data_IF_965946426679
#
_entry.id   IF_965946426679
#
_cell.length_a   1.000
_cell.length_b   1.000
_cell.length_c   1.000
_cell.angle_alpha   90.00
_cell.angle_beta   90.00
_cell.angle_gamma   90.00
#
_symmetry.space_group_name_H-M   'P 1'
#
loop_
_entity.id
_entity.type
_entity.pdbx_description
1 polymer ?
#
# COMPACT_ATOMS: atom_id res chain seq x y z
N UNK A 1 47.60 -27.82 -52.13
CA UNK A 1 47.12 -28.83 -51.32
C UNK A 1 46.11 -28.08 -50.20
N UNK A 2 45.26 -29.06 -49.94
CA UNK A 2 44.02 -29.03 -49.68
C UNK A 2 43.99 -27.28 -48.03
N UNK A 3 43.18 -26.71 -47.68
CA UNK A 3 41.93 -27.00 -47.62
C UNK A 3 41.05 -26.28 -46.91
N UNK A 4 40.45 -25.00 -46.73
CA UNK A 4 39.61 -24.48 -46.40
C UNK A 4 39.29 -24.31 -44.74
N UNK A 5 39.33 -23.08 -44.79
CA UNK A 5 38.84 -22.52 -43.16
C UNK A 5 39.23 -21.08 -42.92
N UNK A 6 37.90 -20.59 -43.53
CA UNK A 6 37.59 -19.32 -43.28
C UNK A 6 37.73 -17.91 -43.83
N UNK A 7 37.66 -17.39 -44.75
CA UNK A 7 37.46 -16.10 -45.65
C UNK A 7 35.90 -14.98 -45.27
N UNK A 8 36.56 -14.03 -44.97
CA UNK A 8 35.10 -12.65 -45.46
C UNK A 8 34.58 -12.44 -44.31
N UNK A 9 33.83 -10.96 -44.06
CA UNK A 9 34.82 -10.31 -44.14
C UNK A 9 34.64 -8.90 -43.43
N UNK A 10 35.59 -7.88 -43.36
CA UNK A 10 35.39 -6.72 -42.80
C UNK A 10 35.14 -5.80 -43.59
N UNK A 11 34.18 -4.77 -43.70
CA UNK A 11 33.52 -3.54 -44.31
C UNK A 11 32.63 -2.61 -43.62
N UNK A 12 32.73 -1.43 -43.32
CA UNK A 12 33.53 -0.12 -43.42
C UNK A 12 33.41 0.99 -42.50
N UNK A 13 34.06 1.78 -42.48
CA UNK A 13 33.80 2.75 -41.44
C UNK A 13 33.84 3.99 -42.42
N UNK A 14 32.71 4.68 -42.48
CA UNK A 14 33.04 6.38 -42.37
C UNK A 14 31.59 7.39 -42.03
N UNK A 15 31.57 8.12 -41.33
CA UNK A 15 31.11 9.28 -40.97
C UNK A 15 29.90 9.44 -41.74
N UNK A 16 28.87 10.13 -40.16
CA UNK A 16 27.79 11.20 -40.06
C UNK A 16 28.25 11.74 -38.64
N UNK A 17 28.51 13.55 -38.41
CA UNK A 17 28.53 14.04 -37.43
C UNK A 17 26.99 14.38 -37.94
N UNK A 18 26.37 14.70 -36.68
CA UNK A 18 25.13 15.22 -36.04
C UNK A 18 24.19 14.45 -35.60
N UNK A 19 23.39 13.85 -34.94
CA UNK A 19 23.13 14.30 -34.17
C UNK A 19 22.67 13.78 -32.89
N UNK A 20 23.76 13.97 -32.24
CA UNK A 20 22.85 14.27 -30.37
C UNK A 20 21.52 14.05 -30.19
N UNK A 21 20.97 12.72 -30.40
CA UNK A 21 19.99 12.53 -30.40
C UNK A 21 19.54 12.59 -28.61
N UNK A 22 19.55 13.77 -28.00
CA UNK A 22 18.76 13.81 -26.97
C UNK A 22 17.49 12.85 -26.96
N UNK A 23 17.78 11.64 -26.60
CA UNK A 23 16.27 10.68 -26.51
C UNK A 23 15.64 11.90 -25.08
N UNK A 24 14.88 12.22 -25.93
CA UNK A 24 14.34 12.54 -25.78
C UNK A 24 12.91 11.54 -24.88
N UNK A 25 13.26 10.98 -23.76
CA UNK A 25 12.43 9.93 -23.65
C UNK A 25 11.50 9.93 -23.79
N UNK A 26 10.44 9.14 -24.43
CA UNK A 26 9.23 9.33 -24.88
C UNK A 26 8.29 10.07 -23.97
N UNK A 27 6.97 10.74 -24.01
CA UNK A 27 6.05 10.81 -22.70
C UNK A 27 5.86 10.00 -21.66
N UNK A 28 5.95 8.75 -22.52
CA UNK A 28 5.19 7.63 -21.62
C UNK A 28 6.59 7.09 -20.92
N UNK A 29 7.83 7.19 -21.32
CA UNK A 29 8.79 7.14 -20.40
C UNK A 29 9.31 7.73 -19.41
N UNK A 30 9.10 9.01 -19.00
CA UNK A 30 9.38 10.18 -18.22
C UNK A 30 8.66 9.75 -17.15
N UNK A 31 7.58 9.62 -17.37
CA UNK A 31 6.25 9.06 -16.34
C UNK A 31 6.91 8.29 -15.24
N UNK A 32 7.33 7.09 -15.86
CA UNK A 32 7.89 6.05 -14.83
C UNK A 32 8.52 6.69 -13.73
N UNK A 33 9.03 8.01 -13.94
CA UNK A 33 9.88 8.24 -12.53
C UNK A 33 9.16 9.26 -11.67
N UNK A 34 8.14 9.56 -12.14
CA UNK A 34 6.79 10.58 -11.65
C UNK A 34 6.95 9.89 -9.91
N UNK A 35 6.92 10.81 -9.26
CA UNK A 35 5.97 11.04 -7.52
C UNK A 35 4.58 11.18 -7.36
N UNK A 36 4.10 11.07 -6.23
CA UNK A 36 2.61 11.38 -6.34
C UNK A 36 2.36 12.96 -7.23
N UNK A 37 3.10 13.19 -6.52
CA UNK A 37 3.14 14.99 -7.01
C UNK A 37 3.46 15.48 -8.53
N UNK A 38 4.27 14.89 -9.15
CA UNK A 38 4.11 14.96 -9.99
C UNK A 38 3.22 14.88 -11.26
N UNK A 39 2.58 13.60 -10.82
CA UNK A 39 1.30 13.08 -10.92
C UNK A 39 0.17 14.03 -10.89
N UNK A 40 -0.34 14.73 -9.86
CA UNK A 40 -1.09 15.89 -9.49
C UNK A 40 -0.97 16.77 -10.07
N UNK A 41 0.22 17.29 -10.65
CA UNK A 41 0.81 18.48 -11.02
C UNK A 41 0.56 18.43 -12.71
N UNK A 42 1.14 17.36 -12.81
CA UNK A 42 0.69 17.06 -14.66
C UNK A 42 -0.73 16.53 -14.67
N UNK A 43 -1.86 16.39 -14.03
CA UNK A 43 -3.21 16.54 -14.11
C UNK A 43 -4.15 18.34 -13.93
N UNK A 44 -3.40 18.80 -13.79
CA UNK A 44 -3.51 20.30 -12.51
C UNK A 44 -4.47 19.99 -11.84
N UNK A 45 -4.31 19.11 -10.97
CA UNK A 45 -5.16 19.08 -9.67
C UNK A 45 -4.84 19.72 -8.69
N UNK A 46 -5.79 20.88 -8.11
CA UNK A 46 -5.43 21.02 -6.80
C UNK A 46 -5.31 20.48 -6.08
N UNK A 47 -4.24 20.29 -5.08
CA UNK A 47 -3.45 19.27 -3.90
C UNK A 47 -3.12 20.33 -2.61
N UNK A 48 -3.08 19.91 -1.83
CA UNK A 48 -2.12 20.03 -0.28
C UNK A 48 -0.80 19.09 -0.36
N UNK A 49 -0.39 19.46 0.24
CA UNK A 49 0.69 18.33 1.26
C UNK A 49 0.84 19.04 2.62
N UNK A 50 0.89 18.08 3.40
CA UNK A 50 0.81 17.97 5.09
C UNK A 50 1.90 17.46 5.76
N UNK A 51 2.51 17.85 6.57
CA UNK A 51 3.49 17.45 7.31
C UNK A 51 2.89 16.85 8.85
N UNK A 52 2.96 15.29 8.95
CA UNK A 52 2.56 14.61 10.45
C UNK A 52 3.82 14.25 10.44
N UNK A 53 3.93 14.20 11.78
CA UNK A 53 4.69 13.73 13.03
C UNK A 53 4.07 12.66 13.59
N UNK A 54 4.90 11.48 13.70
CA UNK A 54 4.33 10.33 14.62
C UNK A 54 4.63 10.50 15.70
N UNK A 55 4.26 10.02 17.28
CA UNK A 55 4.29 9.76 18.35
C UNK A 55 6.11 9.35 18.69
N UNK A 56 6.56 8.24 17.76
CA UNK A 56 8.06 7.92 17.77
C UNK A 56 8.58 8.45 17.06
N UNK A 57 8.53 9.83 16.19
CA UNK A 57 9.43 10.73 15.52
C UNK A 57 9.85 10.72 14.04
N UNK A 58 8.84 10.09 13.87
CA UNK A 58 9.12 9.92 12.26
C UNK A 58 8.19 11.17 11.38
N UNK A 59 8.37 11.73 10.55
CA UNK A 59 7.77 13.03 9.53
C UNK A 59 7.26 12.18 8.31
N UNK A 60 6.20 12.01 8.31
CA UNK A 60 5.31 11.79 7.25
C UNK A 60 4.51 13.20 6.57
N UNK A 61 4.88 12.79 5.17
CA UNK A 61 4.09 13.42 3.67
C UNK A 61 2.92 13.24 3.20
N UNK A 62 1.61 13.91 4.08
CA UNK A 62 0.15 12.80 2.98
C UNK A 62 -0.30 13.92 2.18
N UNK A 63 -0.45 13.41 1.08
CA UNK A 63 -1.44 14.71 -0.01
C UNK A 63 -2.61 14.61 0.32
N UNK A 64 -3.25 15.66 -0.11
CA UNK A 64 -5.21 15.72 0.39
C UNK A 64 -5.23 16.63 -1.32
N UNK A 65 -6.42 16.00 -1.77
CA UNK A 65 -7.20 16.48 -2.72
C UNK A 65 -8.69 17.23 -2.17
N UNK A 66 -8.30 18.39 -1.73
CA UNK A 66 -9.11 18.95 -0.82
C UNK A 66 -10.63 19.27 -1.34
N UNK A 67 -11.41 18.64 -0.51
CA UNK A 67 -13.05 19.01 -0.86
C UNK A 67 -13.70 19.91 0.46
N UNK A 68 -13.65 21.24 1.01
CA UNK A 68 -14.31 21.39 2.41
C UNK A 68 -15.58 21.08 2.27
N UNK A 69 -15.81 21.20 3.45
CA UNK A 69 -16.75 19.87 4.17
C UNK A 69 -17.74 18.63 3.54
N UNK A 70 -16.59 18.13 2.65
CA UNK A 70 -16.82 16.49 2.31
C UNK A 70 -16.88 15.75 2.86
N UNK A 71 -16.54 14.49 3.22
CA UNK A 71 -16.43 13.44 3.62
C UNK A 71 -15.23 13.30 3.37
N UNK A 72 -14.38 12.75 4.58
CA UNK A 72 -12.88 12.16 4.20
C UNK A 72 -12.55 11.22 4.29
N UNK A 73 -11.43 10.75 3.10
CA UNK A 73 -11.88 9.30 2.62
C UNK A 73 -10.03 9.36 2.96
N UNK A 74 -9.11 8.20 3.65
CA UNK A 74 -7.97 7.80 3.65
C UNK A 74 -7.84 6.87 2.62
N UNK A 75 -6.66 7.01 1.78
CA UNK A 75 -6.17 5.61 1.12
C UNK A 75 -4.72 5.24 1.07
N UNK A 76 -4.57 4.19 1.64
CA UNK A 76 -3.31 3.18 2.65
C UNK A 76 -2.50 2.07 1.57
N UNK A 77 -1.88 2.73 1.20
CA UNK A 77 -1.64 1.43 0.41
C UNK A 77 -0.94 0.44 0.83
N UNK A 78 -0.21 -0.82 0.50
CA UNK A 78 0.05 -1.82 0.63
C UNK A 78 1.77 -1.83 1.19
N UNK A 79 2.45 -3.22 1.45
CA UNK A 79 4.03 -3.63 1.62
C UNK A 79 4.52 -3.19 0.18
N UNK A 80 6.12 -2.54 0.46
CA UNK A 80 6.59 -1.83 -0.71
C UNK A 80 5.57 -0.76 -1.45
N UNK A 81 4.74 -0.29 -1.25
CA UNK A 81 3.77 0.39 -2.03
C UNK A 81 3.76 1.84 -1.74
N UNK A 82 3.27 3.03 -2.40
CA UNK A 82 3.37 4.17 -2.03
C UNK A 82 2.09 4.81 -1.82
N UNK A 83 1.69 6.15 -2.02
CA UNK A 83 0.36 6.86 -2.42
C UNK A 83 0.26 6.84 -3.80
N UNK A 84 1.39 6.97 -4.78
CA UNK A 84 1.72 6.73 -5.97
C UNK A 84 0.09 5.55 -6.87
N UNK A 85 0.05 4.48 -6.75
CA UNK A 85 -0.80 3.15 -6.67
C UNK A 85 -2.06 3.65 -6.95
N UNK A 86 -2.67 5.19 -6.28
CA UNK A 86 -4.28 5.62 -6.11
C UNK A 86 -3.93 6.88 -7.19
N UNK A 87 -3.02 7.20 -7.79
CA UNK A 87 -3.12 8.17 -8.96
C UNK A 87 -2.15 7.57 -10.63
N UNK A 88 -1.32 6.26 -10.38
CA UNK A 88 -0.63 6.02 -11.60
C UNK A 88 -1.54 6.07 -12.69
N UNK A 89 -2.71 5.83 -12.64
CA UNK A 89 -3.44 5.51 -13.88
C UNK A 89 -4.24 6.47 -14.75
N UNK A 90 -4.05 8.01 -13.85
CA UNK A 90 -4.74 9.20 -14.59
C UNK A 90 -5.96 9.33 -14.31
N UNK A 91 -6.55 10.23 -14.43
CA UNK A 91 -7.74 11.14 -13.72
C UNK A 91 -9.16 10.05 -14.08
N UNK A 92 -9.15 9.33 -15.73
CA UNK A 92 -10.24 8.54 -15.69
C UNK A 92 -10.08 7.26 -14.86
N UNK A 93 -9.01 6.46 -14.49
CA UNK A 93 -9.08 5.34 -13.51
C UNK A 93 -8.87 5.20 -12.18
N UNK A 94 -7.90 6.20 -11.60
CA UNK A 94 -7.37 6.22 -10.53
C UNK A 94 -8.48 6.79 -9.16
N UNK A 95 -8.40 5.34 -8.34
CA UNK A 95 -9.29 5.77 -7.28
C UNK A 95 -9.54 7.01 -6.78
N UNK A 96 -8.14 7.70 -6.56
CA UNK A 96 -8.53 9.05 -5.26
C UNK A 96 -8.79 10.28 -6.66
N UNK A 97 -8.63 9.78 -7.92
CA UNK A 97 -9.84 10.81 -8.89
C UNK A 97 -10.71 10.86 -8.93
N UNK A 98 -11.20 9.73 -9.02
CA UNK A 98 -12.66 9.12 -8.91
C UNK A 98 -13.54 9.35 -7.64
N UNK A 99 -13.10 9.18 -6.69
CA UNK A 99 -12.98 9.62 -5.42
C UNK A 99 -13.63 11.29 -4.96
N UNK A 100 -12.25 11.70 -5.77
CA UNK A 100 -12.35 13.37 -5.83
C UNK A 100 -13.36 14.53 -6.75
N UNK A 101 -13.79 13.28 -7.87
CA UNK A 101 -14.99 13.76 -8.61
C UNK A 101 -16.13 13.43 -8.31
N UNK A 102 -16.08 12.77 -7.45
CA UNK A 102 -17.47 11.82 -6.43
C UNK A 102 -18.15 13.03 -4.72
N UNK A 103 -17.47 13.91 -5.53
CA UNK A 103 -16.97 15.37 -3.93
C UNK A 103 -16.76 14.51 -2.60
N UNK A 104 -15.95 13.15 -2.61
CA UNK A 104 -15.06 13.23 -1.78
C UNK A 104 -14.00 14.59 -1.13
N UNK A 105 -13.84 14.10 0.11
CA UNK A 105 -12.22 14.88 0.86
C UNK A 105 -11.25 13.72 0.62
N UNK A 106 -10.30 13.57 -0.61
CA UNK A 106 -9.51 12.63 -0.29
C UNK A 106 -8.05 12.67 -0.21
N UNK A 107 -7.74 11.67 0.96
CA UNK A 107 -6.32 11.82 1.59
C UNK A 107 -5.58 10.39 1.26
N UNK A 108 -4.31 10.84 0.28
CA UNK A 108 -3.28 9.64 0.25
C UNK A 108 -2.50 9.85 1.36
N UNK A 109 -2.16 8.42 1.83
CA UNK A 109 -1.49 8.63 3.03
C UNK A 109 0.03 8.20 2.19
N UNK A 110 1.09 8.62 3.10
CA UNK A 110 2.28 7.64 2.75
C UNK A 110 3.17 7.01 4.35
N UNK A 111 3.54 5.81 4.32
CA UNK A 111 4.20 5.40 5.65
C UNK A 111 5.34 5.60 5.95
N UNK A 112 5.96 5.61 7.27
CA UNK A 112 7.42 5.52 7.06
C UNK A 112 8.11 4.75 6.22
N UNK A 113 8.98 5.27 5.81
CA UNK A 113 10.69 4.46 4.72
C UNK A 113 10.02 4.75 3.49
N UNK A 114 8.60 5.00 2.87
CA UNK A 114 8.36 5.22 1.60
C UNK A 114 8.72 6.56 1.05
N UNK A 115 9.36 6.61 0.30
CA UNK A 115 10.58 7.76 -0.66
C UNK A 115 9.48 8.41 -1.16
N UNK A 116 9.71 9.97 -1.62
CA UNK A 116 10.46 10.94 -0.39
C UNK A 116 9.56 11.04 0.17
N UNK A 117 8.47 10.88 0.76
CA UNK A 117 7.11 10.97 1.70
C UNK A 117 7.38 10.46 3.03
N UNK A 118 8.15 9.39 3.34
CA UNK A 118 8.41 8.75 4.33
C UNK A 118 9.59 8.62 4.93
N UNK A 119 10.76 9.50 4.48
CA UNK A 119 12.08 9.77 4.68
C UNK A 119 12.20 10.50 5.74
N UNK A 120 11.74 11.75 6.30
CA UNK A 120 12.08 12.13 7.72
C UNK A 120 12.34 11.50 9.12
N UNK A 121 12.40 12.26 9.88
CA UNK A 121 12.55 11.79 11.43
C UNK A 121 13.42 12.73 12.04
N UNK A 122 12.78 12.89 13.42
CA UNK A 122 13.80 14.32 14.05
C UNK A 122 15.05 13.77 14.55
N UNK A 123 15.16 12.80 14.94
CA UNK A 123 16.27 12.17 15.17
C UNK A 123 17.35 11.22 14.38
N UNK A 124 16.71 10.70 13.43
CA UNK A 124 17.34 9.36 12.78
C UNK A 124 17.39 9.89 11.15
N UNK A 125 18.56 9.02 10.63
CA UNK A 125 18.53 9.42 9.21
C UNK A 125 18.11 7.78 8.42
N UNK A 126 17.31 8.13 7.15
CA UNK A 126 17.45 6.51 6.71
C UNK A 126 18.78 6.06 6.19
N UNK A 127 20.24 6.26 6.82
CA UNK A 127 21.21 5.60 6.35
C UNK A 127 21.57 4.79 7.84
N UNK A 128 20.86 5.23 8.79
CA UNK A 128 21.15 4.33 10.42
C UNK A 128 20.22 3.25 10.00
N UNK A 129 20.36 2.22 10.71
CA UNK A 129 19.80 0.90 11.04
C UNK A 129 18.68 1.17 11.92
N UNK A 130 18.53 2.17 12.88
CA UNK A 130 17.52 2.26 13.75
C UNK A 130 16.31 2.98 12.94
N UNK A 131 16.88 3.79 11.67
CA UNK A 131 15.57 4.31 11.26
C UNK A 131 14.76 3.24 10.40
N UNK A 132 15.38 2.36 10.25
CA UNK A 132 14.76 0.94 9.68
C UNK A 132 14.36 -0.04 10.53
N UNK A 133 13.82 0.17 11.57
CA UNK A 133 13.37 -1.01 12.64
C UNK A 133 12.23 -0.96 12.77
N UNK A 134 11.41 -0.70 11.79
CA UNK A 134 10.16 -0.66 11.80
C UNK A 134 8.87 -1.80 11.21
N UNK A 135 7.78 -2.24 11.59
CA UNK A 135 6.71 -3.26 10.91
C UNK A 135 5.90 -2.82 10.70
N UNK A 136 4.78 -4.01 10.23
CA UNK A 136 3.01 -3.02 10.08
C UNK A 136 2.57 -3.03 11.20
N UNK A 137 3.49 -3.41 12.71
CA UNK A 137 2.36 -3.03 13.83
C UNK A 137 3.14 -1.15 14.14
N UNK A 138 4.08 -0.71 13.80
CA UNK A 138 4.68 0.48 13.54
C UNK A 138 3.83 1.47 13.05
N UNK A 139 3.37 0.84 12.01
CA UNK A 139 2.08 1.32 10.63
C UNK A 139 0.93 1.66 11.04
N UNK A 140 0.48 0.45 11.73
CA UNK A 140 -0.78 0.70 12.99
C UNK A 140 -0.88 1.86 14.02
N UNK A 141 0.41 1.64 14.77
CA UNK A 141 0.31 2.11 16.07
C UNK A 141 0.88 3.48 16.51
N UNK A 142 1.38 3.90 15.34
CA UNK A 142 2.34 5.29 15.20
C UNK A 142 1.85 6.14 13.89
N UNK A 143 2.16 5.52 12.42
CA UNK A 143 1.09 6.64 10.87
C UNK A 143 0.19 6.59 11.05
N UNK A 144 -1.00 5.36 11.21
CA UNK A 144 -2.13 6.10 11.22
C UNK A 144 -2.92 6.63 12.13
N UNK A 145 -2.86 6.33 13.64
CA UNK A 145 -3.01 7.57 14.48
C UNK A 145 -2.49 8.82 14.52
N UNK A 146 -1.48 8.91 13.79
CA UNK A 146 -1.55 10.44 13.91
C UNK A 146 -1.72 10.99 12.65
N UNK A 147 -1.70 10.69 11.24
CA UNK A 147 -2.55 10.80 10.51
C UNK A 147 -3.88 11.35 10.22
N UNK A 148 -4.19 10.23 10.87
CA UNK A 148 -5.80 10.32 11.31
C UNK A 148 -6.31 11.48 12.24
N UNK A 149 -5.51 11.79 12.83
CA UNK A 149 -5.85 12.84 13.88
C UNK A 149 -5.39 14.08 13.35
N UNK A 150 -4.17 14.23 12.35
CA UNK A 150 -4.00 15.18 11.67
C UNK A 150 -5.33 15.53 11.09
N UNK A 151 -5.68 14.50 10.01
CA UNK A 151 -7.23 14.67 8.96
C UNK A 151 -8.11 15.47 10.15
N UNK A 152 -8.48 14.87 10.78
CA UNK A 152 -9.52 15.81 11.86
C UNK A 152 -8.98 17.05 12.03
N UNK A 153 -7.88 17.31 12.71
CA UNK A 153 -7.87 18.51 13.04
C UNK A 153 -7.89 19.44 11.81
N UNK A 154 -7.72 19.52 10.63
CA UNK A 154 -7.42 19.82 9.46
C UNK A 154 -9.39 19.61 9.10
N UNK A 155 -9.71 19.59 9.22
CA UNK A 155 -10.95 19.02 8.58
C UNK A 155 -12.21 19.84 9.50
N UNK A 156 -11.91 19.68 10.40
CA UNK A 156 -12.15 19.87 12.10
C UNK A 156 -12.45 22.02 12.05
N UNK A 157 -11.51 22.36 11.79
CA UNK A 157 -11.01 23.67 11.63
C UNK A 157 -11.37 24.00 10.63
N UNK A 158 -11.78 23.22 9.32
CA UNK A 158 -12.88 23.90 7.91
C UNK A 158 -13.94 23.98 8.66
N UNK A 159 -14.96 22.89 9.21
CA UNK A 159 -15.88 23.11 9.30
C UNK A 159 -16.45 24.20 10.02
N UNK A 160 -15.40 25.17 11.36
CA UNK A 160 -15.99 25.94 12.05
C UNK A 160 -15.68 27.39 11.12
N UNK A 161 -14.84 27.22 10.19
CA UNK A 161 -14.73 28.49 9.19
C UNK A 161 -15.61 28.66 7.96
N UNK A 162 -16.10 27.43 7.68
CA UNK A 162 -17.04 27.57 6.75
C UNK A 162 -18.97 27.99 7.28
N UNK A 163 -18.78 27.58 8.05
CA UNK A 163 -20.47 27.90 9.05
C UNK A 163 -19.80 29.71 9.73
N UNK A 164 -20.79 30.37 8.69
CA UNK A 164 -20.91 31.54 8.94
C UNK A 164 -22.25 31.89 9.29
N UNK A 165 -22.65 31.57 10.83
CA UNK A 165 -24.12 32.25 11.48
C UNK A 165 -24.01 31.38 13.68
N UNK A 166 -23.67 32.17 14.20
CA UNK A 166 -23.48 32.28 15.33
C UNK A 166 -24.82 31.13 16.14
N UNK A 167 -23.77 30.44 17.69
CA UNK A 167 -24.67 29.33 18.19
C UNK A 167 -23.72 28.97 18.91
N UNK A 168 -23.75 29.35 20.17
CA UNK A 168 -23.17 28.77 21.43
C UNK A 168 -23.54 27.78 22.12
N UNK A 169 -22.64 26.50 22.19
CA UNK A 169 -23.10 25.56 22.64
C UNK A 169 -22.10 24.58 22.96
N UNK A 170 -21.19 24.61 23.63
CA UNK A 170 -20.55 23.20 24.28
C UNK A 170 -21.41 22.86 25.52
N UNK A 171 -21.47 21.63 24.65
CA UNK A 171 -21.46 20.34 25.64
C UNK A 171 -22.44 19.39 24.90
N UNK A 172 -22.07 18.68 23.92
CA UNK A 172 -22.06 17.42 23.44
C UNK A 172 -20.67 16.74 22.95
N UNK A 173 -20.37 15.79 23.37
CA UNK A 173 -19.18 14.52 22.90
C UNK A 173 -19.40 14.69 21.52
N UNK A 174 -18.52 15.53 20.77
CA UNK A 174 -19.00 15.24 19.58
C UNK A 174 -18.65 14.23 18.65
N UNK A 175 -19.64 13.25 18.76
CA UNK A 175 -18.87 12.44 17.33
C UNK A 175 -19.15 12.76 16.33
N UNK A 176 -17.40 13.90 15.99
CA UNK A 176 -17.06 14.71 14.79
C UNK A 176 -15.79 14.06 14.46
N UNK A 177 -15.40 14.11 13.15
CA UNK A 177 -14.16 13.20 12.33
C UNK A 177 -13.83 12.21 12.18
N UNK A 178 -15.60 11.03 11.64
CA UNK A 178 -15.32 9.69 11.05
C UNK A 178 -14.71 10.38 9.72
N UNK A 179 -13.67 9.07 9.79
CA UNK A 179 -13.11 8.59 8.17
C UNK A 179 -13.60 7.63 7.70
N UNK A 180 -13.43 7.50 6.37
CA UNK A 180 -13.57 6.15 5.43
C UNK A 180 -12.48 5.91 5.19
N UNK A 181 -12.08 4.40 5.33
CA UNK A 181 -10.88 4.17 5.42
C UNK A 181 -10.60 3.36 4.06
N UNK A 182 -9.74 3.25 3.02
CA UNK A 182 -9.15 2.43 2.05
C UNK A 182 -8.42 1.73 1.74
N UNK A 183 -7.74 0.40 1.91
CA UNK A 183 -6.57 0.00 2.29
C UNK A 183 -6.21 -1.09 1.70
N UNK A 184 -5.28 -1.08 0.63
CA UNK A 184 -4.42 -2.49 -0.02
C UNK A 184 -3.58 -2.90 0.43
N UNK A 185 -3.64 -4.76 0.57
CA UNK A 185 -2.61 -5.20 1.20
C UNK A 185 -2.47 -5.24 2.75
N UNK A 186 -1.07 -4.94 2.84
CA UNK A 186 -0.37 -4.57 4.24
C UNK A 186 -1.59 -3.31 4.78
N UNK A 187 -1.81 -2.56 4.51
CA UNK A 187 -2.53 -1.78 4.86
C UNK A 187 -3.94 -1.97 5.69
N UNK A 188 -4.21 -3.48 5.71
CA UNK A 188 -4.99 -3.83 6.37
C UNK A 188 -4.71 -4.73 7.78
N UNK A 189 -3.44 -4.91 7.91
CA UNK A 189 -2.19 -5.50 9.30
C UNK A 189 -2.35 -4.23 10.12
N UNK A 190 -1.94 -2.83 9.08
CA UNK A 190 -1.99 -1.68 9.79
C UNK A 190 -3.03 -1.17 10.61
N UNK A 191 -4.35 -1.25 9.78
CA UNK A 191 -5.43 -1.04 10.17
C UNK A 191 -5.97 -1.62 11.55
N UNK A 192 -5.78 -3.63 11.08
CA UNK A 192 -5.72 -4.62 12.51
C UNK A 192 -5.34 -3.63 14.07
N UNK A 193 -3.80 -3.67 14.12
CA UNK A 193 -3.28 -3.30 14.74
C UNK A 193 -3.14 -1.75 15.25
N UNK A 194 -3.82 -0.98 14.03
CA UNK A 194 -4.58 0.56 14.98
C UNK A 194 -5.52 0.43 15.67
N UNK A 195 -6.74 -0.23 15.04
CA UNK A 195 -7.78 -0.75 16.38
C UNK A 195 -7.26 -1.71 17.70
N UNK A 196 -6.59 -2.53 17.69
CA UNK A 196 -6.42 -3.37 18.58
C UNK A 196 -5.38 -2.76 19.64
N UNK A 197 -4.55 -1.70 19.34
CA UNK A 197 -3.64 -1.26 20.31
C UNK A 197 -3.80 0.13 20.68
N UNK A 198 -5.08 0.90 19.73
CA UNK A 198 -5.86 1.85 19.75
C UNK A 198 -7.31 2.21 19.59
N UNK A 199 -7.99 0.96 20.48
CA UNK A 199 -9.28 1.11 20.48
C UNK A 199 -10.59 2.04 20.45
N UNK A 200 -9.78 3.56 20.63
CA UNK A 200 -10.74 4.76 20.04
C UNK A 200 -10.94 5.08 18.76
N UNK A 201 -10.05 4.48 17.84
CA UNK A 201 -10.23 4.34 16.07
C UNK A 201 -10.71 3.14 15.56
N UNK A 202 -11.78 2.75 16.53
CA UNK A 202 -12.90 1.86 16.08
C UNK A 202 -14.40 2.98 16.29
N UNK A 203 -14.21 3.42 16.83
CA UNK A 203 -15.60 4.76 16.59
C UNK A 203 -14.99 6.31 15.50
N UNK A 204 -13.93 5.93 15.02
CA UNK A 204 -13.35 6.88 14.19
C UNK A 204 -13.14 6.59 12.79
N UNK A 205 -13.20 5.14 12.32
CA UNK A 205 -13.39 4.54 11.23
C UNK A 205 -14.74 4.34 11.15
N UNK A 206 -15.03 4.95 10.05
CA UNK A 206 -16.73 4.75 9.47
C UNK A 206 -16.81 3.29 8.91
N UNK A 207 -15.95 3.38 8.09
CA UNK A 207 -15.70 1.91 7.06
C UNK A 207 -14.38 1.23 6.77
N UNK A 208 -14.16 0.44 6.40
CA UNK A 208 -13.05 -0.17 6.26
C UNK A 208 -13.39 -0.87 4.81
N UNK A 209 -12.83 -0.37 3.68
CA UNK A 209 -12.58 -1.31 2.40
C UNK A 209 -10.97 -1.28 2.16
N UNK A 210 -11.40 -2.98 2.61
CA UNK A 210 -10.32 -3.86 2.19
C UNK A 210 -9.78 -4.38 1.17
N UNK A 211 -8.89 -3.99 0.38
CA UNK A 211 -8.35 -4.17 -1.00
C UNK A 211 -6.90 -5.28 -0.91
N UNK A 212 -7.94 -6.62 -1.18
CA UNK A 212 -6.59 -7.42 -1.28
C UNK A 212 -6.05 -7.97 0.38
N UNK A 213 -6.88 -7.99 1.16
CA UNK A 213 -6.50 -7.68 2.63
C UNK A 213 -5.85 -8.55 3.41
N UNK A 214 -4.69 -9.10 4.15
CA UNK A 214 -3.72 -9.92 4.67
C UNK A 214 -3.94 -9.64 6.32
N UNK A 215 -4.42 -11.24 6.85
CA UNK A 215 -3.71 -11.13 8.24
C UNK A 215 -3.30 -12.64 8.67
N UNK A 216 -3.68 -13.40 7.80
CA UNK A 216 -2.66 -14.70 8.50
C UNK A 216 -2.28 -14.79 6.83
N UNK A 217 -0.91 -15.60 6.99
CA UNK A 217 -0.14 -16.01 5.96
C UNK A 217 -0.18 -17.35 5.85
N UNK A 218 -0.13 -18.26 7.15
CA UNK A 218 0.46 -19.73 7.19
C UNK A 218 -0.46 -20.58 6.09
N UNK A 219 -0.60 -21.26 5.25
CA UNK A 219 -1.05 -21.90 4.45
C UNK A 219 -2.14 -21.25 3.73
N UNK A 220 -2.33 -19.79 3.48
CA UNK A 220 -3.18 -19.22 3.26
C UNK A 220 -2.80 -18.43 1.65
N UNK A 221 -1.47 -18.38 1.02
CA UNK A 221 -0.53 -18.09 0.41
C UNK A 221 -0.11 -18.78 -0.98
N UNK A 222 0.25 -18.56 -1.96
CA UNK A 222 0.32 -19.51 -2.93
C UNK A 222 1.85 -19.56 -3.76
N UNK A 223 3.13 -18.77 -2.01
CA UNK A 223 4.43 -19.25 -2.60
C UNK A 223 4.95 -20.47 -1.49
N UNK A 224 5.40 -20.68 -1.74
CA UNK A 224 6.29 -21.92 -0.63
C UNK A 224 7.55 -21.79 0.31
N UNK A 225 8.00 -22.40 0.84
CA UNK A 225 9.15 -22.20 1.83
C UNK A 225 10.32 -22.35 0.68
N UNK A 226 10.65 -22.58 0.08
CA UNK A 226 11.83 -22.29 -0.68
C UNK A 226 11.94 -21.02 -1.09
N UNK A 227 10.85 -20.21 -1.47
CA UNK A 227 10.72 -19.00 -1.77
C UNK A 227 11.05 -18.00 -1.41
N UNK A 228 9.99 -18.20 0.39
CA UNK A 228 10.62 -17.38 1.50
C UNK A 228 12.00 -17.75 1.67
N UNK A 229 12.60 -18.48 2.11
CA UNK A 229 14.26 -18.95 2.30
C UNK A 229 14.80 -18.05 1.72
N UNK A 230 14.63 -18.09 -0.20
CA UNK A 230 15.46 -17.22 -0.63
C UNK A 230 15.18 -15.59 -0.89
N UNK A 231 13.99 -15.06 -0.20
CA UNK A 231 13.60 -13.97 0.35
C UNK A 231 14.57 -13.30 1.49
N UNK A 232 14.64 -14.22 2.38
CA UNK A 232 15.33 -14.41 3.56
C UNK A 232 16.68 -14.77 3.58
N UNK A 233 17.33 -15.06 2.68
CA UNK A 233 18.48 -15.26 2.18
C UNK A 233 18.98 -13.75 1.47
N UNK A 234 18.12 -12.90 0.82
CA UNK A 234 18.65 -11.77 0.18
C UNK A 234 18.87 -10.96 1.21
N UNK A 235 17.41 -11.10 2.09
CA UNK A 235 17.44 -10.01 3.62
C UNK A 235 18.52 -9.92 3.96
N UNK A 236 19.31 -11.38 4.08
CA UNK A 236 20.11 -11.38 5.62
C UNK A 236 21.74 -11.20 4.57
N UNK A 237 21.36 -10.90 3.77
CA UNK A 237 22.60 -10.20 2.58
C UNK A 237 22.70 -8.90 2.53
N UNK A 238 21.66 -8.68 2.28
CA UNK A 238 21.70 -6.93 2.82
C UNK A 238 22.30 -6.40 3.64
N UNK A 239 21.67 -7.00 4.81
CA UNK A 239 21.32 -6.53 6.31
C UNK A 239 23.44 -6.48 6.65
N UNK A 240 23.90 -7.83 6.32
CA UNK A 240 25.14 -7.86 6.37
C UNK A 240 26.28 -6.73 5.64
N UNK A 241 25.80 -6.37 4.15
CA UNK A 241 26.22 -5.41 4.09
C UNK A 241 26.04 -3.91 4.46
N UNK A 242 24.93 -4.00 5.49
CA UNK A 242 24.56 -2.40 6.17
C UNK A 242 24.02 -1.68 4.87
N UNK A 243 22.73 -2.83 4.36
CA UNK A 243 21.87 -1.60 3.38
C UNK A 243 20.62 -2.24 3.98
N UNK A 244 20.38 -1.56 4.80
CA UNK A 244 19.06 -1.52 5.75
C UNK A 244 17.80 -1.62 4.98
N UNK A 245 17.77 -0.48 3.91
CA UNK A 245 16.44 -1.00 3.02
C UNK A 245 16.33 -1.88 2.23
N UNK A 246 15.50 -2.65 1.89
CA UNK A 246 14.80 -3.44 1.21
C UNK A 246 14.26 -2.91 0.00
N UNK A 247 14.56 -3.23 -1.26
CA UNK A 247 13.86 -3.40 -2.27
C UNK A 247 13.88 -1.42 -2.96
N UNK A 248 15.14 -0.78 -2.98
CA UNK A 248 15.21 0.55 -2.56
C UNK A 248 14.46 1.16 -3.93
N UNK A 249 14.04 2.30 -4.13
CA UNK A 249 13.30 3.00 -5.50
C UNK A 249 13.86 2.45 -6.51
N UNK A 250 13.06 2.38 -7.64
CA UNK A 250 13.66 1.45 -9.18
C UNK A 250 14.64 0.38 -8.75
N UNK A 251 14.51 -0.50 -8.04
CA UNK A 251 15.18 -1.49 -8.00
C UNK A 251 14.02 -2.39 -9.31
N UNK A 252 13.12 -2.91 -8.53
CA UNK A 252 11.92 -3.47 -9.06
C UNK A 252 11.99 -3.42 -10.73
N UNK A 253 12.05 -2.35 -11.32
CA UNK A 253 12.28 -1.51 -12.77
C UNK A 253 13.46 -1.66 -13.07
N UNK A 254 14.90 -1.74 -12.39
CA UNK A 254 16.24 -2.23 -13.13
C UNK A 254 15.65 -3.52 -13.58
N UNK A 255 15.49 -4.68 -12.66
CA UNK A 255 15.14 -5.93 -12.61
C UNK A 255 15.12 -6.04 -14.08
N UNK A 256 13.43 -5.55 -13.67
CA UNK A 256 12.46 -6.19 -15.14
C UNK A 256 12.91 -5.60 -16.22
N UNK A 257 13.54 -4.28 -16.15
CA UNK A 257 14.14 -4.47 -17.72
C UNK A 257 15.30 -5.11 -18.02
N UNK A 258 15.92 -5.26 -17.14
CA UNK A 258 17.36 -6.28 -17.59
C UNK A 258 17.17 -7.66 -17.72
N UNK A 259 15.88 -7.99 -17.24
CA UNK A 259 15.44 -9.51 -17.11
C UNK A 259 14.16 -9.87 -17.38
N UNK A 260 13.45 -9.48 -18.44
CA UNK A 260 12.06 -9.26 -18.41
C UNK A 260 11.41 -10.88 -18.52
N UNK A 261 11.60 -11.69 -18.59
CA UNK A 261 11.29 -12.96 -18.81
C UNK A 261 11.07 -13.49 -17.43
N UNK A 262 12.30 -13.43 -16.63
CA UNK A 262 12.33 -13.48 -14.98
C UNK A 262 11.87 -12.49 -14.20
N UNK A 263 11.47 -12.05 -14.32
CA UNK A 263 10.71 -10.66 -14.00
C UNK A 263 8.99 -11.42 -13.70
N UNK A 264 8.65 -11.57 -14.98
CA UNK A 264 7.70 -12.23 -15.55
C UNK A 264 6.88 -13.19 -14.65
N UNK A 265 7.91 -14.21 -14.63
CA UNK A 265 8.28 -15.45 -14.11
C UNK A 265 7.87 -15.33 -12.56
N UNK A 266 8.54 -14.82 -11.82
CA UNK A 266 8.88 -14.10 -9.96
C UNK A 266 7.59 -13.55 -9.89
N UNK A 267 7.02 -12.48 -10.69
CA UNK A 267 5.70 -11.44 -10.65
C UNK A 267 4.66 -12.34 -10.44
N UNK A 268 4.42 -13.43 -11.44
CA UNK A 268 3.41 -14.18 -11.46
C UNK A 268 3.37 -15.28 -10.34
N UNK A 269 4.30 -15.63 -9.43
CA UNK A 269 4.05 -16.44 -8.55
C UNK A 269 4.37 -15.72 -7.67
N UNK A 270 4.75 -14.37 -7.18
CA UNK A 270 4.64 -13.73 -5.94
C UNK A 270 3.03 -13.23 -5.62
N UNK A 271 3.07 -12.27 -6.79
CA UNK A 271 1.28 -11.50 -6.83
C UNK A 271 0.22 -12.18 -7.48
N UNK A 272 0.28 -13.46 -8.55
CA UNK A 272 -0.44 -14.18 -9.41
C UNK A 272 -0.69 -13.59 -10.33
N UNK A 273 -2.04 -14.62 -11.17
CA UNK A 273 -1.73 -13.96 -12.82
C UNK A 273 -3.00 -13.48 -12.56
N UNK A 274 -2.14 -12.35 -14.28
CA UNK A 274 -3.50 -11.09 -14.84
C UNK A 274 -3.75 -11.90 -15.71
N UNK A 275 -4.69 -10.83 -16.21
CA UNK A 275 -5.60 -11.41 -17.87
C UNK A 275 -4.59 -11.06 -19.16
N UNK A 276 -3.34 -9.98 -18.54
CA UNK A 276 -2.21 -9.77 -19.62
C UNK A 276 -1.07 -9.58 -18.85
N UNK A 277 -0.70 -10.05 -19.10
CA UNK A 277 1.58 -10.64 -18.63
C UNK A 277 1.80 -8.77 -19.07
N UNK A 278 1.53 -8.58 -20.07
CA UNK A 278 2.57 -6.90 -20.33
C UNK A 278 1.94 -5.90 -19.41
N UNK A 279 0.42 -5.82 -19.24
CA UNK A 279 -0.17 -4.53 -18.31
C UNK A 279 0.50 -5.40 -16.37
N UNK A 280 0.85 -6.76 -16.34
CA UNK A 280 1.60 -7.50 -15.38
C UNK A 280 2.33 -6.78 -14.77
N UNK A 281 3.64 -6.78 -15.86
CA UNK A 281 4.69 -5.85 -15.73
C UNK A 281 5.20 -4.12 -15.54
N UNK A 282 3.35 -3.85 -16.13
CA UNK A 282 3.55 -1.85 -16.20
C UNK A 282 3.67 -1.72 -14.81
N UNK A 283 3.36 -2.34 -13.59
CA UNK A 283 3.41 -1.68 -12.55
C UNK A 283 5.05 -1.40 -11.67
N UNK A 284 5.88 -2.46 -12.64
CA UNK A 284 7.26 -2.62 -12.30
C UNK A 284 8.15 -1.31 -13.10
N UNK A 285 7.42 -0.95 -14.39
CA UNK A 285 8.10 0.45 -14.95
C UNK A 285 8.31 1.34 -13.86
N UNK A 286 6.87 1.61 -12.94
CA UNK A 286 6.50 3.25 -11.73
C UNK A 286 7.92 2.89 -11.05
N UNK A 287 8.86 3.53 -11.10
CA UNK A 287 10.50 3.66 -10.15
C UNK A 287 9.33 3.79 -8.98
N UNK A 288 8.32 4.74 -8.11
CA UNK A 288 7.86 5.77 -7.19
C UNK A 288 6.96 4.30 -6.29
N UNK A 289 6.39 3.26 -7.33
CA UNK A 289 5.24 2.86 -7.51
C UNK A 289 5.45 1.38 -6.05
N UNK A 290 6.21 0.88 -6.39
CA UNK A 290 6.57 -0.64 -5.36
C UNK A 290 8.01 0.32 -5.04
N UNK A 291 8.39 0.57 -4.17
CA UNK A 291 9.35 1.04 -2.97
C UNK A 291 10.05 0.16 -2.53
N UNK A 292 10.80 0.90 -1.01
CA UNK A 292 11.65 0.08 -0.50
C UNK A 292 11.29 0.32 1.16
N UNK A 293 11.70 -1.18 1.97
CA UNK A 293 10.78 -0.82 2.89
C UNK A 293 11.63 -1.38 3.98
N UNK A 294 11.49 -1.55 5.33
CA UNK A 294 12.53 -2.68 6.15
C UNK A 294 12.60 -3.61 6.27
N UNK A 295 13.44 -4.11 6.38
CA UNK A 295 13.42 -5.87 6.77
C UNK A 295 12.83 -6.26 7.54
N UNK A 296 12.56 -5.32 8.90
CA UNK A 296 11.71 -6.31 10.07
C UNK A 296 10.57 -6.07 9.14
N UNK A 297 9.92 -5.56 8.29
CA UNK A 297 8.59 -5.86 7.81
C UNK A 297 8.73 -7.28 7.23
N UNK A 298 9.59 -7.41 6.78
CA UNK A 298 9.45 -8.75 5.82
C UNK A 298 9.66 -10.05 7.22
N UNK A 299 10.13 -9.46 8.04
CA UNK A 299 10.74 -10.67 8.97
C UNK A 299 9.11 -10.97 9.69
N UNK A 300 8.73 -9.69 10.06
CA UNK A 300 7.62 -10.02 10.43
C UNK A 300 6.26 -11.00 9.43
N UNK A 301 6.09 -10.67 8.40
CA UNK A 301 5.78 -11.15 7.57
C UNK A 301 5.81 -12.88 7.77
N UNK A 302 7.11 -13.11 7.59
CA UNK A 302 7.90 -14.50 7.71
C UNK A 302 6.89 -14.69 9.43
N UNK A 303 7.09 -14.29 10.56
CA UNK A 303 6.67 -14.84 11.94
C UNK A 303 5.47 -15.08 11.45
N UNK A 304 4.53 -14.36 11.02
CA UNK A 304 2.98 -14.61 11.07
C UNK A 304 2.87 -16.04 9.88
N UNK A 305 3.64 -15.81 8.63
CA UNK A 305 3.23 -17.17 8.05
C UNK A 305 4.06 -18.50 8.65
N UNK A 306 4.75 -18.05 9.80
CA UNK A 306 5.40 -19.44 10.57
C UNK A 306 4.23 -20.20 11.34
N UNK A 307 3.98 -18.67 12.39
CA UNK A 307 2.46 -18.90 13.50
C UNK A 307 1.55 -19.67 12.79
N UNK A 308 1.24 -19.06 11.79
CA UNK A 308 -0.03 -18.85 11.53
C UNK A 308 -1.09 -18.17 12.43
N UNK A 309 -0.80 -17.11 12.87
CA UNK A 309 -1.45 -15.83 13.25
C UNK A 309 -1.41 -14.54 13.77
N UNK A 310 -2.00 -14.08 13.72
CA UNK A 310 -1.50 -12.26 14.02
C UNK A 310 -1.11 -11.92 14.73
N UNK A 311 -0.08 -12.00 15.20
CA UNK A 311 0.85 -11.64 16.05
C UNK A 311 1.58 -10.48 16.17
N UNK A 312 2.05 -10.03 16.93
CA UNK A 312 2.66 -8.95 17.19
C UNK A 312 4.63 -9.44 16.65
N UNK A 313 5.18 -8.40 16.67
CA UNK A 313 6.89 -9.16 16.42
C UNK A 313 7.32 -9.72 17.28
N UNK A 314 7.99 -10.67 17.07
CA UNK A 314 8.63 -11.91 17.87
C UNK A 314 10.08 -11.66 17.59
N UNK A 315 10.50 -10.86 18.93
CA UNK A 315 12.23 -10.16 19.14
C UNK A 315 13.01 -11.11 19.61
N UNK A 316 12.57 -12.70 19.98
CA UNK A 316 12.56 -14.09 20.75
C UNK A 316 12.49 -13.64 22.35
N UNK A 317 12.81 -14.37 22.90
CA UNK A 317 13.03 -15.17 24.08
C UNK A 317 13.14 -13.84 25.22
N UNK A 318 14.51 -13.11 25.01
CA UNK A 318 15.11 -11.87 25.86
C UNK A 318 15.10 -10.54 25.68
N UNK A 319 14.43 -10.07 24.24
CA UNK A 319 13.85 -9.19 24.37
C UNK A 319 12.39 -9.33 24.30
N UNK A 320 11.62 -10.02 23.84
CA UNK A 320 10.16 -10.31 23.87
C UNK A 320 10.03 -9.90 26.01
N UNK A 321 10.88 -10.56 26.96
CA UNK A 321 10.44 -10.63 28.07
C UNK A 321 10.74 -8.71 28.31
N UNK A 322 11.71 -8.58 27.84
CA UNK A 322 11.73 -6.33 27.90
C UNK A 322 10.56 -5.73 27.90
N UNK A 323 9.65 -6.07 26.44
CA UNK A 323 8.86 -5.25 25.92
C UNK A 323 7.31 -6.20 26.34
N UNK A 324 7.13 -7.57 26.14
CA UNK A 324 6.18 -8.23 26.32
C UNK A 324 6.05 -8.09 27.88
N UNK A 325 6.83 -8.37 28.96
CA UNK A 325 7.01 -8.90 29.70
C UNK A 325 6.51 -10.76 29.93
N UNK A 326 7.00 -11.25 28.60
CA UNK A 326 6.73 -12.40 28.37
C UNK A 326 7.91 -13.07 27.27
N UNK A 327 7.93 -14.45 27.20
CA UNK A 327 9.11 -14.73 26.26
C UNK A 327 8.75 -14.93 24.88
N UNK A 328 6.97 -15.14 24.72
CA UNK A 328 6.23 -15.22 23.25
C UNK A 328 6.00 -13.90 22.93
N UNK A 329 5.89 -13.54 21.61
CA UNK A 329 5.23 -12.67 20.76
C UNK A 329 3.92 -12.55 21.29
N UNK A 330 2.95 -11.68 21.46
CA UNK A 330 1.27 -10.89 21.96
C UNK A 330 0.81 -11.35 20.57
N UNK A 331 -0.73 -11.80 21.11
CA UNK A 331 -1.92 -11.98 20.30
C UNK A 331 -2.29 -10.57 19.98
N UNK A 332 -2.87 -10.53 18.50
CA UNK A 332 -3.66 -9.06 18.50
C UNK A 332 -5.26 -10.02 18.52
N UNK A 333 -5.83 -9.26 19.35
CA UNK A 333 -7.79 -9.43 19.57
C UNK A 333 -7.85 -9.30 18.64
N UNK A 334 -8.21 -9.49 17.20
CA UNK A 334 -8.72 -8.78 15.93
C UNK A 334 -10.44 -9.43 16.26
N UNK A 335 -10.68 -10.03 16.80
CA UNK A 335 -12.29 -10.11 16.97
C UNK A 335 -12.74 -8.97 17.77
N UNK A 336 -12.19 -7.96 18.62
CA UNK A 336 -13.38 -6.77 19.22
C UNK A 336 -12.70 -5.49 18.40
N UNK A 337 -12.45 -5.52 16.86
CA UNK A 337 -12.41 -4.76 16.38
C UNK A 337 -14.27 -4.41 15.79
N UNK A 338 -14.50 -3.52 16.25
CA UNK A 338 -16.31 -2.94 15.75
C UNK A 338 -16.32 -2.07 14.21
N UNK A 339 -15.37 -1.37 13.51
CA UNK A 339 -15.54 -0.95 12.70
C UNK A 339 -16.03 -2.22 11.44
N UNK A 340 -16.85 -1.73 10.62
CA UNK A 340 -17.98 -2.07 9.80
C UNK A 340 -16.38 -2.17 8.97
N UNK A 341 -16.28 -3.79 8.04
CA UNK A 341 -15.27 -4.08 7.39
C UNK A 341 -15.97 -5.01 5.66
N UNK A 342 -16.15 -4.39 4.66
CA UNK A 342 -15.75 -4.79 3.20
C UNK A 342 -14.52 -5.23 2.77
N UNK A 343 -14.41 -6.53 2.54
CA UNK A 343 -13.60 -6.86 2.19
C UNK A 343 -13.37 -7.76 0.29
N UNK A 344 -12.38 -7.35 -0.18
CA UNK A 344 -12.35 -8.03 -1.65
C UNK A 344 -11.09 -8.34 -2.17
N UNK A 345 -11.33 -9.71 -2.96
CA UNK A 345 -10.46 -10.28 -3.86
C UNK A 345 -10.78 -11.06 -4.84
N UNK A 346 -8.84 -11.29 -4.93
CA UNK A 346 -9.12 -11.42 -6.62
C UNK A 346 -9.13 -13.21 -6.78
N UNK A 347 -9.26 -13.85 -8.07
CA UNK A 347 -9.08 -15.44 -8.08
C UNK A 347 -7.86 -15.67 -8.48
N UNK A 348 -6.77 -15.28 -8.59
CA UNK A 348 -5.92 -15.37 -9.10
C UNK A 348 -4.70 -14.59 -8.24
N UNK A 349 -5.24 -14.05 -7.03
CA UNK A 349 -4.27 -13.41 -6.23
C UNK A 349 -3.66 -14.49 -5.57
N UNK A 350 -1.99 -14.47 -5.24
CA UNK A 350 -1.45 -15.26 -4.65
C UNK A 350 -1.08 -15.20 -3.45
N UNK A 351 -0.89 -13.52 -2.99
CA UNK A 351 -0.91 -13.09 -1.46
C UNK A 351 -2.01 -13.39 -0.72
N UNK A 352 -2.86 -12.45 -0.90
CA UNK A 352 -4.32 -12.63 -0.36
C UNK A 352 -5.52 -13.61 -1.22
N UNK A 353 -5.26 -14.97 -1.05
CA UNK A 353 -5.42 -15.97 -2.01
C UNK A 353 -6.96 -15.71 -0.79
N UNK A 354 -8.20 -16.16 -2.11
CA UNK A 354 -10.05 -16.37 -1.77
C UNK A 354 -10.15 -16.72 -0.27
N UNK A 355 -9.38 -17.96 0.49
CA UNK A 355 -9.11 -18.89 1.37
C UNK A 355 -8.57 -18.22 2.70
N UNK A 356 -7.49 -17.29 2.23
CA UNK A 356 -7.08 -16.22 3.22
C UNK A 356 -8.03 -14.99 3.73
N UNK A 357 -8.94 -14.60 2.71
CA UNK A 357 -9.93 -13.24 2.75
C UNK A 357 -10.98 -14.34 3.52
N UNK A 358 -11.54 -15.37 3.27
CA UNK A 358 -12.57 -16.02 4.51
C UNK A 358 -11.89 -16.50 4.99
N UNK A 359 -10.96 -16.68 5.59
CA UNK A 359 -10.23 -16.69 7.03
C UNK A 359 -9.79 -15.90 7.84
N UNK A 360 -10.09 -14.16 7.42
CA UNK A 360 -9.94 -13.22 8.00
C UNK A 360 -11.66 -12.99 7.79
N UNK A 361 -12.58 -12.94 7.64
CA UNK A 361 -14.53 -13.35 8.14
C UNK A 361 -14.53 -14.27 9.28
N UNK A 362 -13.89 -15.48 8.99
CA UNK A 362 -14.11 -16.38 10.10
C UNK A 362 -13.79 -16.12 11.30
N UNK A 363 -12.50 -14.77 11.42
CA UNK A 363 -12.35 -14.71 13.12
C UNK A 363 -12.91 -12.77 12.80
N UNK A 364 -13.87 -12.67 12.11
CA UNK A 364 -14.27 -11.27 11.99
C UNK A 364 -15.53 -11.17 11.72
N UNK A 365 -16.60 -12.13 12.20
CA UNK A 365 -18.03 -12.20 11.95
C UNK A 365 -19.11 -10.97 12.32
N UNK A 366 -18.34 -10.60 13.18
CA UNK A 366 -19.07 -9.27 14.08
C UNK A 366 -19.09 -8.10 13.16
N UNK A 367 -17.70 -7.58 12.28
CA UNK A 367 -17.27 -6.51 11.91
C UNK A 367 -17.44 -6.43 10.41
N UNK A 368 -16.67 -7.81 9.81
CA UNK A 368 -16.67 -7.81 8.11
C UNK A 368 -18.50 -7.56 7.96
N UNK A 369 -19.13 -7.18 7.25
CA UNK A 369 -20.54 -6.39 6.33
C UNK A 369 -20.60 -7.22 4.82
N UNK A 370 -19.20 -7.50 4.38
CA UNK A 370 -19.46 -7.76 2.79
C UNK A 370 -18.00 -8.50 2.81
N UNK A 371 -18.09 -9.61 1.73
CA UNK A 371 -17.15 -10.50 1.24
C UNK A 371 -17.55 -10.76 -0.03
N UNK A 372 -16.56 -9.84 -1.12
CA UNK A 372 -16.80 -9.61 -2.61
C UNK A 372 -15.69 -9.82 -3.04
N UNK A 373 -15.66 -10.76 -4.33
CA UNK A 373 -15.16 -11.46 -5.40
C UNK A 373 -15.32 -10.38 -6.36
N UNK A 374 -13.88 -10.14 -6.97
CA UNK A 374 -13.46 -9.69 -8.30
C UNK A 374 -14.02 -10.06 -9.18
N UNK A 375 -14.95 -9.72 -10.30
CA UNK A 375 -15.76 -10.58 -11.41
C UNK A 375 -14.44 -10.45 -12.66
N UNK A 376 -13.53 -11.44 -12.35
CA UNK A 376 -12.48 -11.67 -13.45
C UNK A 376 -12.02 -12.50 -13.25
N UNK A 377 -11.61 -14.03 -14.08
CA UNK A 377 -10.97 -15.05 -13.64
C UNK A 377 -9.64 -14.99 -13.70
N UNK A 378 -9.00 -13.59 -13.58
CA UNK A 378 -7.31 -13.37 -13.88
C UNK A 378 -7.11 -12.11 -13.35
N UNK A 379 -7.43 -11.77 -11.46
CA UNK A 379 -7.65 -10.75 -11.13
C UNK A 379 -6.15 -11.21 -10.10
N UNK A 380 -5.13 -9.99 -10.05
CA UNK A 380 -4.10 -10.30 -9.01
C UNK A 380 -3.64 -9.36 -7.87
N UNK A 381 -3.09 -9.54 -7.21
CA UNK A 381 -2.33 -8.93 -5.75
C UNK A 381 -2.60 -7.15 -6.16
N UNK A 382 -2.07 -7.21 -7.62
CA UNK A 382 -1.19 -5.77 -7.85
C UNK A 382 -2.41 -5.10 -8.97
N UNK A 383 -3.55 -6.16 -9.29
CA UNK A 383 -4.93 -5.45 -10.26
C UNK A 383 -5.89 -4.43 -9.68
N UNK A 384 -5.67 -4.47 -8.42
CA UNK A 384 -6.41 -3.73 -7.48
C UNK A 384 -6.09 -2.06 -7.67
N UNK A 385 -4.90 -2.26 -8.19
CA UNK A 385 -3.93 -0.91 -8.52
C UNK A 385 -3.86 -0.04 -10.14
N UNK A 386 -3.36 -1.32 -10.51
CA UNK A 386 -2.63 -0.97 -11.72
C UNK A 386 -3.94 -1.80 -13.25
N UNK A 387 -4.87 -2.93 -12.94
CA UNK A 387 -5.17 -3.15 -13.63
C UNK A 387 -6.01 -1.79 -14.72
N UNK A 388 -5.68 -1.98 -16.11
CA UNK A 388 -6.55 -1.40 -17.17
C UNK A 388 -8.18 -1.49 -16.89
N UNK A 389 -8.48 -2.50 -16.43
CA UNK A 389 -9.91 -2.42 -15.88
C UNK A 389 -10.18 -1.91 -14.75
N UNK A 390 -9.30 -1.81 -13.67
CA UNK A 390 -10.10 -1.27 -12.00
C UNK A 390 -10.85 -0.27 -12.44
N UNK A 391 -11.14 0.29 -12.63
CA UNK A 391 -12.34 1.22 -12.69
C UNK A 391 -13.99 0.50 -12.93
N UNK A 392 -13.71 -0.29 -13.68
CA UNK A 392 -15.28 -0.78 -13.65
C UNK A 392 -15.08 -1.55 -12.80
N UNK A 393 -14.16 -2.56 -12.84
CA UNK A 393 -13.96 -4.24 -11.96
C UNK A 393 -13.46 -3.86 -10.17
N UNK A 394 -13.19 -2.70 -9.74
CA UNK A 394 -12.74 -2.39 -8.52
C UNK A 394 -13.44 -0.88 -8.22
N UNK A 395 -13.34 0.22 -8.58
CA UNK A 395 -13.44 1.49 -8.16
C UNK A 395 -14.52 1.85 -8.41
N UNK A 396 -15.26 1.85 -9.34
CA UNK A 396 -16.99 1.72 -9.37
C UNK A 396 -17.71 1.26 -8.06
N UNK A 397 -17.35 -0.11 -7.98
CA UNK A 397 -18.36 -1.31 -7.10
C UNK A 397 -17.83 -0.69 -5.67
N UNK A 398 -16.78 -0.59 -5.36
CA UNK A 398 -15.91 -0.03 -4.28
C UNK A 398 -17.14 1.13 -4.27
N UNK A 399 -16.68 2.54 -4.64
CA UNK A 399 -17.75 3.45 -4.32
C UNK A 399 -19.07 3.33 -4.34
N UNK A 400 -19.81 2.54 -5.16
CA UNK A 400 -21.05 2.19 -4.99
C UNK A 400 -21.62 1.26 -3.73
N UNK A 401 -20.41 0.32 -2.90
CA UNK A 401 -20.70 0.11 -1.60
C UNK A 401 -20.64 0.62 -0.85
N UNK A 402 -19.52 1.56 -0.89
CA UNK A 402 -19.71 2.54 -0.19
C UNK A 402 -20.77 3.78 0.30
N UNK A 403 -21.37 3.97 -1.31
CA UNK A 403 -22.15 4.86 -0.92
C UNK A 403 -23.40 4.13 -0.63
N UNK A 404 -23.73 3.08 -0.50
CA UNK A 404 -24.77 1.98 0.14
C UNK A 404 -24.71 2.03 1.65
N UNK A 405 -23.51 2.18 1.75
CA UNK A 405 -23.30 1.56 3.41
C UNK A 405 -23.53 3.34 4.54
N UNK A 406 -23.05 4.41 3.65
CA UNK A 406 -23.47 5.39 4.42
C UNK A 406 -25.13 6.00 4.08
N UNK A 407 -25.73 5.46 3.15
CA UNK A 407 -27.15 4.96 2.81
C UNK A 407 -27.79 4.20 4.09
N UNK A 408 -27.04 3.41 4.72
CA UNK A 408 -27.85 2.42 5.71
C UNK A 408 -28.15 1.10 4.77
N UNK A 409 -28.13 0.72 3.39
CA UNK A 409 -28.22 0.06 3.18
C UNK A 409 -27.29 -0.94 1.70
N UNK A 410 -26.06 -1.16 2.61
CA UNK A 410 -25.27 -1.96 2.06
C UNK A 410 -25.67 -3.57 2.34
N UNK A 411 -25.58 -4.32 1.36
CA UNK A 411 -26.42 -5.53 1.54
C UNK A 411 -25.01 -6.79 2.00
N UNK A 412 -25.66 -7.24 3.04
CA UNK A 412 -24.75 -8.80 3.69
C UNK A 412 -24.36 -9.27 2.59
N UNK A 413 -23.40 -9.46 2.05
CA UNK A 413 -22.81 -10.79 0.64
C UNK A 413 -21.72 -11.41 0.99
N UNK A 414 -21.40 -12.39 1.42
CA UNK A 414 -20.25 -13.62 1.17
C UNK A 414 -20.34 -14.18 -0.25
N UNK A 415 -19.23 -13.37 -0.49
CA UNK A 415 -18.88 -14.39 -2.40
C UNK A 415 -18.10 -15.35 -2.44
#
# INVERSE_FOLDING_TARGET
MSGLGWIVAIKVMLVVCAICKNTTSSPAESRYKWTTLDWLEAQNVGHELHNVTTADGYQLQVQRLPRLGAKPVLLVHGLLGSSLGWVCLGPERSLAFQLYHREYDVWLANLRGVSPYGRGHIDLTDVMAEFWRFSFHEHGAYDLPAIIDHMAEVTGGEGERGGGGGGQGANEEQIADQVLLIGHSQAFNAFLVLCTVHPRFNQRIQLMQALAPLARLHRQVRFDAFQVRHLMKFVKKRQKGNKFEIFPPGYFRKTCQSKRDLCEYYTKQLVGSAQSNKKLLEAFNYENLLQGGSDREIKHLQQIWKSGDFISYDFGPVENMQIYHGVEALTYNISQITVPIVLYFGETDAIATPEGVHGIYARMLKSVRSVRRINSPKFNHLDFLISGDVKSLVNDKLIEQMEQFLEGRLPYVIE
#
